data_IF_352949259144
#
_entry.id   IF_352949259144
#
_cell.length_a   1.000
_cell.length_b   1.000
_cell.length_c   1.000
_cell.angle_alpha   90.00
_cell.angle_beta   90.00
_cell.angle_gamma   90.00
#
_symmetry.space_group_name_H-M   'P 1'
#
loop_
_entity.id
_entity.type
_entity.pdbx_description
1 polymer ?
#
# COMPACT_ATOMS: atom_id res chain seq x y z
N UNK A 1 -21.40 4.17 26.06
CA UNK A 1 -22.06 2.39 24.83
C UNK A 1 -20.94 2.54 23.73
N UNK A 2 -20.57 1.57 22.93
CA UNK A 2 -20.12 1.42 22.29
C UNK A 2 -20.95 0.80 21.14
N UNK A 3 -21.64 1.23 19.71
CA UNK A 3 -22.31 1.37 19.02
C UNK A 3 -21.31 0.79 17.32
N UNK A 4 -21.56 -0.36 17.30
CA UNK A 4 -21.69 -0.93 16.07
C UNK A 4 -22.52 -0.61 14.63
N UNK A 5 -22.10 -0.82 13.65
CA UNK A 5 -22.91 -0.33 12.63
C UNK A 5 -22.49 -1.42 11.24
N UNK A 6 -23.43 -2.64 10.81
CA UNK A 6 -23.03 -3.49 8.94
C UNK A 6 -24.14 -2.69 8.46
N UNK A 7 -23.05 -2.36 7.39
CA UNK A 7 -23.95 -1.77 6.05
C UNK A 7 -23.66 -2.64 4.94
N UNK A 8 -24.54 -2.80 4.02
CA UNK A 8 -24.39 -3.15 2.31
C UNK A 8 -24.02 -1.98 1.82
N UNK A 9 -22.84 -1.81 0.96
CA UNK A 9 -22.41 -1.24 0.09
C UNK A 9 -22.41 -2.03 -1.44
N UNK A 10 -23.10 -1.35 -2.75
CA UNK A 10 -23.58 -1.04 -3.88
C UNK A 10 -22.46 -0.11 -4.58
N UNK A 11 -21.23 -0.34 -5.07
CA UNK A 11 -20.95 0.99 -5.99
C UNK A 11 -21.48 0.65 -7.09
N UNK A 12 -21.21 1.94 -7.62
CA UNK A 12 -21.33 2.82 -8.93
C UNK A 12 -20.30 1.40 -10.15
N UNK A 13 -19.99 1.27 -11.29
CA UNK A 13 -18.72 0.75 -11.80
C UNK A 13 -17.40 1.86 -11.51
N UNK A 14 -17.73 3.01 -11.61
CA UNK A 14 -16.82 4.12 -11.50
C UNK A 14 -16.33 4.18 -9.74
N UNK A 15 -17.31 3.52 -9.15
CA UNK A 15 -16.43 3.74 -7.54
C UNK A 15 -15.78 2.24 -7.49
N UNK A 16 -16.57 1.14 -8.12
CA UNK A 16 -15.56 -0.20 -8.05
C UNK A 16 -14.13 -0.13 -8.84
N UNK A 17 -14.29 0.72 -9.88
CA UNK A 17 -13.48 0.70 -10.67
C UNK A 17 -11.85 1.82 -9.46
N UNK A 18 -12.63 2.61 -9.27
CA UNK A 18 -11.23 3.09 -7.94
C UNK A 18 -11.53 2.47 -6.30
N UNK A 19 -12.01 1.71 -5.77
CA UNK A 19 -11.70 0.79 -5.01
C UNK A 19 -11.07 -0.23 -5.11
N UNK A 20 -11.17 -0.74 -7.02
CA UNK A 20 -10.04 -1.81 -7.34
C UNK A 20 -8.66 -1.40 -7.17
N UNK A 21 -8.21 0.38 -7.90
CA UNK A 21 -7.44 0.60 -8.38
C UNK A 21 -6.89 0.74 -6.58
N UNK A 22 -7.60 1.38 -5.86
CA UNK A 22 -7.02 1.67 -4.27
C UNK A 22 -6.75 0.72 -3.57
N UNK A 23 -6.83 -0.44 -3.82
CA UNK A 23 -7.03 -1.55 -2.69
C UNK A 23 -5.92 -2.35 -3.56
N UNK A 24 -5.85 -2.45 -5.11
CA UNK A 24 -4.36 -2.82 -5.70
C UNK A 24 -3.48 -1.68 -5.07
N UNK A 25 -3.04 -0.91 -5.53
CA UNK A 25 -2.35 0.01 -5.02
C UNK A 25 -1.92 -0.04 -3.37
N UNK A 26 -2.46 -0.36 -2.40
CA UNK A 26 -2.31 -0.50 -0.83
C UNK A 26 -1.57 -2.01 -0.83
N UNK A 27 -2.58 -2.48 -1.71
CA UNK A 27 -2.18 -4.32 -1.40
C UNK A 27 -0.44 -4.24 -2.27
N UNK A 28 -0.15 -3.84 -3.31
CA UNK A 28 1.05 -3.66 -3.67
C UNK A 28 2.34 -2.79 -2.45
N UNK A 29 1.67 -1.72 -1.90
CA UNK A 29 2.68 -0.63 -1.45
C UNK A 29 3.10 -1.88 -0.08
N UNK A 30 1.78 -2.22 0.56
CA UNK A 30 2.19 -2.68 1.57
C UNK A 30 3.07 -4.11 1.85
N UNK A 31 3.12 -5.02 0.39
CA UNK A 31 3.91 -5.98 0.24
C UNK A 31 5.16 -5.35 -0.49
N UNK A 32 4.97 -4.67 -1.01
CA UNK A 32 6.89 -4.44 -0.85
C UNK A 32 7.68 -3.81 -0.05
N UNK A 33 6.92 -3.10 0.20
CA UNK A 33 7.75 -2.16 1.97
C UNK A 33 7.85 -3.82 3.05
N UNK A 34 7.11 -4.42 3.22
CA UNK A 34 7.48 -5.84 4.06
C UNK A 34 8.47 -6.81 3.39
N UNK A 35 8.22 -6.65 1.95
CA UNK A 35 9.38 -7.52 1.61
C UNK A 35 10.33 -7.38 1.51
N UNK A 36 10.84 -5.97 1.73
CA UNK A 36 12.38 -4.84 1.80
C UNK A 36 12.19 -4.89 3.26
N UNK A 37 11.44 -4.51 4.03
CA UNK A 37 11.85 -4.91 5.69
C UNK A 37 12.49 -6.05 5.98
N UNK A 38 11.87 -7.10 5.44
CA UNK A 38 12.18 -8.90 5.84
C UNK A 38 13.12 -8.75 5.39
N UNK A 39 13.68 -8.69 3.90
CA UNK A 39 15.33 -8.72 3.43
C UNK A 39 16.16 -7.81 4.23
N UNK A 40 15.85 -6.69 4.48
CA UNK A 40 16.96 -5.66 5.20
C UNK A 40 17.49 -6.45 6.67
N UNK A 41 16.44 -7.16 7.55
CA UNK A 41 16.76 -7.61 8.55
C UNK A 41 17.37 -8.94 8.41
N UNK A 42 17.20 -10.35 7.22
CA UNK A 42 17.69 -11.16 7.08
C UNK A 42 19.31 -10.66 6.92
N UNK A 43 18.77 -10.09 6.03
CA UNK A 43 20.61 -9.81 5.13
C UNK A 43 21.56 -9.12 6.02
N UNK A 44 21.45 -7.87 6.64
CA UNK A 44 21.80 -6.57 7.22
C UNK A 44 21.53 -6.29 8.51
N UNK A 45 20.89 -7.35 9.22
CA UNK A 45 20.19 -6.99 10.60
C UNK A 45 19.77 -5.43 10.76
N UNK A 46 19.46 -4.75 9.78
CA UNK A 46 18.44 -3.49 10.05
C UNK A 46 17.08 -3.41 9.99
N UNK A 47 16.70 -2.85 10.32
CA UNK A 47 15.47 -1.91 10.74
C UNK A 47 15.21 -0.82 9.75
N UNK A 48 14.02 -1.21 9.47
CA UNK A 48 13.82 -0.14 8.02
C UNK A 48 12.30 0.50 8.84
N UNK A 49 12.59 1.82 9.46
CA UNK A 49 11.46 2.83 10.39
C UNK A 49 10.44 3.41 9.19
N UNK A 50 9.43 3.73 9.56
CA UNK A 50 8.48 4.40 8.62
C UNK A 50 9.26 6.07 7.56
N UNK A 51 10.02 6.53 8.16
CA UNK A 51 10.72 7.40 7.16
C UNK A 51 11.16 7.31 6.11
N UNK A 52 12.27 6.26 6.16
CA UNK A 52 12.69 4.99 5.07
C UNK A 52 11.56 4.62 3.69
N UNK A 53 10.51 3.86 4.90
CA UNK A 53 9.08 3.17 3.91
C UNK A 53 8.53 4.32 2.76
N UNK A 54 8.34 5.46 3.58
CA UNK A 54 7.86 6.81 3.33
C UNK A 54 8.82 7.42 1.82
N UNK A 55 9.91 7.56 2.01
CA UNK A 55 10.78 7.55 0.91
C UNK A 55 10.77 6.26 -0.43
N UNK A 56 11.16 5.55 0.35
CA UNK A 56 11.08 4.39 -0.51
C UNK A 56 9.40 4.43 -1.36
N UNK A 57 8.39 4.49 -0.87
CA UNK A 57 7.08 4.46 -1.58
C UNK A 57 7.56 5.63 -2.76
N UNK A 58 7.89 7.17 -2.23
CA UNK A 58 8.27 8.52 -3.12
C UNK A 58 8.79 7.56 -4.60
N UNK A 59 9.59 7.24 -4.04
CA UNK A 59 10.85 6.76 -5.47
C UNK A 59 9.67 5.54 -5.91
N UNK A 60 9.55 4.86 -5.72
CA UNK A 60 8.38 3.75 -6.52
C UNK A 60 7.66 4.64 -7.26
N UNK A 61 6.90 5.49 -6.76
CA UNK A 61 5.69 6.04 -7.72
C UNK A 61 6.21 7.26 -8.72
N UNK A 62 7.73 7.10 -8.64
CA UNK A 62 8.61 8.08 -10.07
C UNK A 62 8.87 7.30 -10.99
N UNK A 63 8.97 5.59 -10.74
CA UNK A 63 9.30 4.87 -11.85
C UNK A 63 8.14 4.46 -12.61
N UNK A 64 8.72 4.69 -13.65
CA UNK A 64 7.30 4.16 -15.16
C UNK A 64 6.90 3.55 -15.45
N UNK A 65 7.01 1.53 -14.06
CA UNK A 65 6.75 0.47 -14.73
C UNK A 65 5.50 0.83 -13.36
N UNK A 66 5.86 1.82 -12.18
CA UNK A 66 4.99 2.05 -10.99
C UNK A 66 3.85 3.58 -11.29
N UNK A 67 4.32 4.11 -12.25
CA UNK A 67 2.71 5.39 -12.94
C UNK A 67 1.63 5.36 -12.39
N UNK A 68 1.60 4.02 -12.22
CA UNK A 68 -0.44 3.24 -11.81
C UNK A 68 -0.59 4.01 -10.18
N UNK A 69 0.23 3.55 -9.76
CA UNK A 69 0.62 4.36 -8.04
C UNK A 69 0.29 5.79 -7.61
N UNK A 70 -0.01 6.50 -8.63
CA UNK A 70 -0.22 8.24 -8.76
C UNK A 70 -1.66 8.31 -9.00
#
# INVERSE_FOLDING_TARGET
MKRAYKYRFYPTTEQAELLAQTFGCVRFVYNSILRWRTDAYYERKEKIGYLQANARLTALKKEPEFAWLN
#
